data_IF_464026184220
#
_entry.id   IF_464026184220
#
_cell.length_a   1.000
_cell.length_b   1.000
_cell.length_c   1.000
_cell.angle_alpha   90.00
_cell.angle_beta   90.00
_cell.angle_gamma   90.00
#
_symmetry.space_group_name_H-M   'P 1'
#
loop_
_entity.id
_entity.type
_entity.pdbx_description
1 polymer ?
#
# COMPACT_ATOMS: atom_id res chain seq x y z
N UNK A 1 55.56 -6.52 45.16
CA UNK A 1 54.09 -6.73 45.53
C UNK A 1 53.41 -5.56 45.16
N UNK A 2 52.26 -5.68 44.40
CA UNK A 2 51.24 -6.82 43.77
C UNK A 2 51.22 -6.97 42.04
N UNK A 3 50.82 -7.62 41.81
CA UNK A 3 50.74 -7.91 40.32
C UNK A 3 49.41 -8.04 40.17
N UNK A 4 48.88 -7.65 38.52
CA UNK A 4 47.95 -8.19 37.94
C UNK A 4 46.68 -8.41 38.43
N UNK A 5 45.29 -8.06 37.41
CA UNK A 5 44.40 -8.94 36.97
C UNK A 5 43.63 -7.58 36.76
N UNK A 6 42.96 -7.86 35.14
CA UNK A 6 42.77 -8.09 33.56
C UNK A 6 41.74 -8.87 34.33
N UNK A 7 40.10 -7.89 33.87
CA UNK A 7 38.80 -8.62 33.10
C UNK A 7 38.13 -7.32 33.43
N UNK A 8 38.58 -6.39 31.98
CA UNK A 8 36.51 -5.97 31.67
C UNK A 8 35.70 -6.88 31.30
N UNK A 9 35.21 -7.49 31.83
CA UNK A 9 34.22 -8.09 31.74
C UNK A 9 32.91 -7.85 30.75
N UNK A 10 33.35 -9.11 29.61
CA UNK A 10 32.55 -8.68 28.04
C UNK A 10 30.71 -9.31 27.92
N UNK A 11 30.46 -7.97 29.01
CA UNK A 11 28.68 -8.52 28.81
C UNK A 11 28.49 -6.83 28.83
N UNK A 12 28.68 -6.40 27.75
CA UNK A 12 27.46 -5.37 27.31
C UNK A 12 26.74 -6.68 26.07
N UNK A 13 26.23 -7.39 26.82
CA UNK A 13 24.70 -8.66 26.41
C UNK A 13 23.81 -7.44 25.31
N UNK A 14 24.00 -7.47 24.13
CA UNK A 14 23.28 -6.78 22.96
C UNK A 14 21.55 -6.59 23.23
N UNK A 15 21.33 -6.08 23.86
CA UNK A 15 20.36 -5.05 23.91
C UNK A 15 19.24 -3.92 23.56
N UNK A 16 20.02 -3.18 22.32
CA UNK A 16 19.86 -2.45 21.39
C UNK A 16 18.84 -2.91 20.65
N UNK A 17 17.47 -3.65 21.33
CA UNK A 17 16.19 -3.76 20.58
C UNK A 17 15.83 -1.95 20.80
N UNK A 18 16.12 -1.07 19.57
CA UNK A 18 14.97 0.09 19.50
C UNK A 18 13.48 -1.11 18.99
N UNK A 19 12.68 -0.12 19.67
CA UNK A 19 11.45 -1.18 19.19
C UNK A 19 11.13 -0.78 17.65
N UNK A 20 10.44 -1.98 17.06
CA UNK A 20 10.41 -2.45 15.59
C UNK A 20 10.11 -1.10 14.48
N UNK A 21 10.31 -0.09 14.76
CA UNK A 21 9.53 1.45 14.23
C UNK A 21 10.31 2.64 14.33
N UNK A 22 11.62 2.76 14.31
CA UNK A 22 12.99 4.00 14.50
C UNK A 22 12.70 5.02 13.67
N UNK A 23 12.08 4.64 12.13
CA UNK A 23 12.04 5.28 10.48
C UNK A 23 10.89 5.94 11.06
N UNK A 24 9.68 5.71 11.66
CA UNK A 24 8.65 6.48 11.20
C UNK A 24 8.45 7.78 12.49
N UNK A 25 9.23 7.39 13.93
CA UNK A 25 9.25 8.46 14.79
C UNK A 25 10.36 9.33 13.78
N UNK A 26 11.55 9.14 13.09
CA UNK A 26 12.47 9.92 12.96
C UNK A 26 11.57 10.70 11.51
N UNK A 27 10.70 10.24 10.77
CA UNK A 27 10.12 10.88 9.39
C UNK A 27 9.29 11.94 10.48
N UNK A 28 8.62 12.10 11.20
CA UNK A 28 7.62 12.82 11.46
C UNK A 28 7.93 13.56 12.61
N UNK A 29 9.21 13.22 13.57
CA UNK A 29 9.66 14.50 14.65
C UNK A 29 10.56 14.71 14.62
N UNK A 30 11.49 14.49 13.88
CA UNK A 30 12.96 14.78 13.57
C UNK A 30 13.17 15.16 12.35
N UNK A 31 13.23 14.95 11.33
CA UNK A 31 13.34 14.76 9.66
C UNK A 31 12.66 16.39 9.18
N UNK A 32 11.64 16.70 9.58
CA UNK A 32 10.84 18.05 9.33
C UNK A 32 11.65 19.26 10.53
N UNK A 33 12.40 18.65 10.88
CA UNK A 33 13.06 19.92 12.23
C UNK A 33 14.50 20.09 11.63
N UNK A 34 15.21 19.40 10.33
CA UNK A 34 16.62 19.12 9.92
C UNK A 34 16.50 20.32 8.84
N UNK A 35 17.50 21.01 8.87
CA UNK A 35 17.92 21.72 8.28
C UNK A 35 18.55 20.72 6.60
N UNK A 36 18.48 21.69 5.44
CA UNK A 36 19.10 20.77 4.13
C UNK A 36 20.25 20.52 4.59
N UNK A 37 21.54 20.81 5.76
CA UNK A 37 22.85 21.11 5.51
C UNK A 37 22.76 19.83 6.75
N UNK A 38 22.26 19.47 7.56
CA UNK A 38 22.27 18.80 8.44
C UNK A 38 22.01 17.18 8.09
N UNK A 39 20.50 17.30 6.82
CA UNK A 39 20.37 16.01 6.10
C UNK A 39 21.75 15.60 5.49
N UNK A 40 22.24 16.11 4.66
CA UNK A 40 23.69 16.08 4.05
C UNK A 40 24.59 15.79 4.65
N UNK A 41 24.51 16.09 6.14
CA UNK A 41 25.76 15.90 6.78
C UNK A 41 25.59 14.09 7.47
N UNK A 42 24.36 14.23 7.43
CA UNK A 42 23.36 12.53 8.33
C UNK A 42 23.64 11.40 6.92
N UNK A 43 23.28 12.12 5.62
CA UNK A 43 23.44 11.30 4.64
C UNK A 43 25.02 10.58 4.06
N UNK A 44 25.71 11.71 4.52
CA UNK A 44 27.23 11.63 4.36
C UNK A 44 28.17 10.50 5.32
N UNK A 45 27.47 10.75 6.77
CA UNK A 45 27.96 9.69 7.76
C UNK A 45 27.27 8.15 7.48
N UNK A 46 26.13 8.53 7.18
CA UNK A 46 25.27 6.84 6.74
C UNK A 46 25.89 5.94 5.61
N UNK A 47 26.32 6.86 5.09
CA UNK A 47 26.65 6.39 3.13
C UNK A 47 27.84 4.91 3.49
N UNK A 48 28.92 5.01 4.76
CA UNK A 48 30.26 4.30 5.09
C UNK A 48 29.28 2.97 5.46
N UNK A 49 28.35 3.43 6.76
CA UNK A 49 28.00 2.12 7.34
C UNK A 49 26.87 1.38 7.01
N UNK A 50 26.65 1.43 5.45
CA UNK A 50 25.43 0.82 4.99
C UNK A 50 26.35 -0.18 3.81
N UNK A 51 26.07 -1.35 4.10
CA UNK A 51 26.79 -2.21 3.09
C UNK A 51 25.80 -2.72 1.67
N UNK A 52 25.73 -2.25 0.92
CA UNK A 52 24.63 -2.41 -0.38
C UNK A 52 24.72 -3.85 -0.95
N UNK A 53 25.81 -5.03 -0.64
CA UNK A 53 25.70 -6.36 -1.00
C UNK A 53 25.74 -7.38 0.26
N UNK A 54 25.32 -7.23 1.29
CA UNK A 54 24.75 -8.48 2.16
C UNK A 54 23.16 -8.80 1.51
N UNK A 55 23.24 -9.84 1.03
CA UNK A 55 21.98 -10.31 0.83
C UNK A 55 21.00 -10.57 2.30
N UNK A 56 19.50 -10.55 2.35
CA UNK A 56 19.05 -10.95 3.32
C UNK A 56 19.36 -12.29 4.47
N UNK A 57 20.47 -12.94 4.34
CA UNK A 57 20.74 -14.01 4.19
C UNK A 57 21.61 -13.54 5.97
N UNK A 58 22.17 -12.01 6.20
CA UNK A 58 22.66 -11.63 7.33
C UNK A 58 21.65 -11.46 8.31
N UNK A 59 20.12 -11.20 7.99
CA UNK A 59 18.82 -10.68 8.61
C UNK A 59 18.29 -12.10 9.35
N UNK A 60 18.91 -13.26 10.01
CA UNK A 60 18.74 -13.96 10.79
C UNK A 60 18.30 -13.69 11.87
N UNK A 61 18.03 -12.19 12.43
CA UNK A 61 18.03 -11.79 13.26
C UNK A 61 16.66 -10.42 12.94
N UNK A 62 15.88 -10.67 12.46
CA UNK A 62 14.75 -10.47 11.98
C UNK A 62 13.99 -8.67 11.91
N UNK A 63 14.89 -8.18 11.59
CA UNK A 63 15.21 -6.24 11.36
C UNK A 63 16.04 -5.78 10.53
N UNK A 64 15.91 -5.21 9.66
CA UNK A 64 16.74 -4.34 9.12
C UNK A 64 17.36 -3.52 10.11
N UNK A 65 18.86 -3.28 9.24
CA UNK A 65 20.14 -2.31 9.93
C UNK A 65 19.47 -0.79 10.53
N UNK A 66 19.36 -0.47 11.00
CA UNK A 66 19.07 1.26 11.36
C UNK A 66 19.45 2.36 10.58
N UNK A 67 20.88 1.97 10.02
CA UNK A 67 21.46 2.80 9.04
C UNK A 67 20.54 2.66 7.68
N UNK A 68 20.33 1.62 7.37
CA UNK A 68 19.30 1.19 6.28
C UNK A 68 18.22 1.64 6.28
N UNK A 69 17.36 1.72 7.48
CA UNK A 69 16.47 2.45 8.17
C UNK A 69 16.30 3.68 7.44
N UNK A 70 17.42 4.20 8.22
CA UNK A 70 17.27 5.45 8.09
C UNK A 70 18.24 6.59 7.01
N UNK A 71 18.34 5.29 5.72
CA UNK A 71 18.86 5.66 4.42
C UNK A 71 17.85 6.06 3.69
N UNK A 72 16.37 5.30 4.12
CA UNK A 72 15.28 5.43 3.60
C UNK A 72 14.40 6.46 3.45
N UNK A 73 14.26 7.09 4.95
CA UNK A 73 13.72 7.90 5.66
C UNK A 73 14.60 9.43 5.11
N UNK A 74 15.85 9.47 4.50
CA UNK A 74 16.14 10.18 4.68
C UNK A 74 16.36 10.64 2.63
N UNK A 75 15.69 9.61 2.13
CA UNK A 75 15.39 9.50 0.61
C UNK A 75 16.85 9.22 0.08
N UNK A 76 17.61 8.46 -0.14
CA UNK A 76 18.52 8.10 -0.38
C UNK A 76 19.07 6.87 -1.25
N UNK A 77 18.17 7.22 -3.02
CA UNK A 77 17.46 6.79 -3.51
C UNK A 77 18.57 5.49 -4.18
N UNK A 78 19.88 5.90 -4.45
CA UNK A 78 21.05 5.11 -5.30
C UNK A 78 21.33 4.04 -4.48
N UNK A 79 21.07 4.48 -3.06
CA UNK A 79 22.14 3.29 -2.06
C UNK A 79 21.26 2.47 -1.94
N UNK A 80 19.24 3.18 -2.14
CA UNK A 80 18.37 1.75 -1.35
C UNK A 80 18.18 0.85 -3.24
N UNK A 81 18.14 1.01 -3.68
CA UNK A 81 18.45 0.92 -5.42
C UNK A 81 19.39 -0.25 -5.22
N UNK A 82 20.70 -0.03 -4.57
CA UNK A 82 21.49 -1.49 -4.66
C UNK A 82 21.33 -2.33 -3.40
N UNK A 83 20.55 -2.30 -2.50
CA UNK A 83 20.65 -2.96 -1.47
C UNK A 83 19.07 -3.77 -2.02
N UNK A 84 18.14 -3.18 -2.79
CA UNK A 84 16.91 -3.41 -3.23
C UNK A 84 17.04 -4.74 -4.01
N UNK A 85 17.57 -4.21 -5.19
CA UNK A 85 18.36 -5.16 -6.27
C UNK A 85 18.97 -6.19 -6.10
N UNK A 86 19.40 -6.30 -4.35
CA UNK A 86 20.23 -7.63 -4.08
C UNK A 86 19.25 -8.65 -3.74
N UNK A 87 18.19 -8.20 -3.35
CA UNK A 87 16.77 -8.91 -2.82
C UNK A 87 16.64 -10.35 -3.97
N UNK A 88 16.94 -11.41 -3.81
CA UNK A 88 16.30 -11.96 -4.85
C UNK A 88 14.53 -12.21 -4.89
N UNK A 89 14.56 -12.53 -6.13
CA UNK A 89 12.97 -12.24 -6.61
C UNK A 89 12.01 -13.27 -6.21
N UNK A 90 10.58 -12.93 -5.95
CA UNK A 90 9.62 -13.80 -4.70
C UNK A 90 10.41 -14.30 -3.37
N UNK A 91 11.97 -13.47 -2.74
CA UNK A 91 12.06 -13.73 -2.07
C UNK A 91 11.18 -13.80 -0.09
N UNK A 92 10.10 -12.78 -0.34
CA UNK A 92 8.95 -12.46 0.39
C UNK A 92 7.99 -13.17 -0.05
N UNK A 93 7.90 -13.95 -1.03
CA UNK A 93 6.74 -15.42 -1.19
C UNK A 93 6.50 -16.57 0.17
N UNK A 94 5.77 -16.23 1.15
CA UNK A 94 5.62 -16.78 2.11
C UNK A 94 6.17 -16.52 3.37
N UNK A 95 6.52 -15.76 3.33
CA UNK A 95 6.67 -14.57 4.75
C UNK A 95 7.94 -13.96 4.94
N UNK A 96 8.09 -13.39 6.46
CA UNK A 96 9.35 -12.24 6.58
C UNK A 96 9.36 -10.92 6.12
N UNK A 97 8.29 -10.73 5.27
CA UNK A 97 8.06 -9.35 5.03
C UNK A 97 7.54 -8.48 6.46
N UNK A 98 6.86 -9.02 7.47
CA UNK A 98 6.85 -8.58 8.51
C UNK A 98 7.81 -7.94 9.31
N UNK A 99 8.90 -8.80 9.39
CA UNK A 99 9.80 -8.70 10.44
C UNK A 99 11.17 -7.57 9.68
N UNK A 100 11.33 -7.87 8.21
CA UNK A 100 12.20 -7.59 7.34
C UNK A 100 11.16 -6.35 7.08
N UNK A 101 10.49 -6.02 6.66
CA UNK A 101 10.06 -4.55 5.93
C UNK A 101 10.36 -3.70 5.29
N UNK A 102 10.50 -5.12 4.20
CA UNK A 102 11.43 -4.65 2.49
C UNK A 102 10.65 -3.44 2.52
N UNK A 103 9.30 -3.22 2.55
CA UNK A 103 8.54 -1.99 1.73
C UNK A 103 9.26 -0.44 2.28
N UNK A 104 9.55 -0.53 3.44
CA UNK A 104 10.52 0.63 4.06
C UNK A 104 11.65 1.30 2.98
N UNK A 105 11.96 0.24 2.44
CA UNK A 105 13.37 0.37 1.60
C UNK A 105 12.62 0.59 0.24
N UNK A 106 11.62 -0.24 -0.53
CA UNK A 106 11.22 0.07 -1.59
C UNK A 106 10.22 1.30 -1.74
N UNK A 107 9.93 1.79 -0.68
CA UNK A 107 9.45 3.64 -0.57
C UNK A 107 10.29 4.33 -0.93
N UNK A 108 11.36 3.95 -0.75
CA UNK A 108 12.59 4.75 -0.43
C UNK A 108 13.49 5.24 -1.82
N UNK A 109 12.61 4.72 -2.98
CA UNK A 109 13.47 4.08 -4.46
C UNK A 109 12.86 5.73 -5.02
N UNK A 110 13.68 6.03 -6.06
CA UNK A 110 13.46 7.27 -7.01
C UNK A 110 12.40 7.38 -7.29
N UNK A 111 11.58 6.31 -8.36
CA UNK A 111 10.93 6.36 -9.04
C UNK A 111 9.37 5.43 -8.37
N UNK A 112 8.07 5.68 -9.05
CA UNK A 112 7.05 5.34 -8.99
C UNK A 112 6.73 4.37 -9.43
N UNK A 113 7.43 3.73 -10.89
CA UNK A 113 8.02 2.77 -11.56
C UNK A 113 9.15 1.65 -10.86
N UNK A 114 10.22 2.27 -10.56
CA UNK A 114 11.04 1.14 -9.59
C UNK A 114 10.38 0.66 -8.25
N UNK A 115 9.22 1.12 -7.72
CA UNK A 115 8.68 1.02 -6.50
C UNK A 115 7.91 0.00 -7.13
N UNK A 116 6.85 0.16 -8.04
CA UNK A 116 5.88 -0.77 -8.71
C UNK A 116 6.58 -2.27 -8.72
N UNK A 117 7.74 -2.21 -9.95
CA UNK A 117 8.64 -2.85 -10.53
C UNK A 117 9.46 -3.65 -9.42
N UNK A 118 9.98 -3.26 -8.46
CA UNK A 118 10.86 -3.93 -7.21
C UNK A 118 9.57 -4.47 -6.11
N UNK A 119 8.59 -3.97 -5.69
CA UNK A 119 7.19 -4.65 -4.96
C UNK A 119 7.09 -6.09 -5.32
N UNK A 120 6.69 -5.88 -6.67
CA UNK A 120 6.19 -7.17 -7.86
C UNK A 120 7.50 -8.31 -7.66
N UNK A 121 8.14 -7.90 -8.00
CA UNK A 121 9.96 -8.70 -8.61
C UNK A 121 9.81 -9.43 -6.70
N UNK A 122 10.05 -8.80 -5.55
CA UNK A 122 10.26 -9.38 -4.31
C UNK A 122 9.14 -10.25 -3.57
N UNK A 123 7.96 -10.27 -4.44
CA UNK A 123 6.39 -10.33 -3.86
C UNK A 123 6.42 -10.15 -2.37
N UNK A 124 6.28 -8.72 -2.08
CA UNK A 124 6.47 -8.32 -0.52
C UNK A 124 4.70 -7.95 -0.52
N UNK A 125 4.30 -8.39 0.67
CA UNK A 125 2.74 -7.81 0.73
C UNK A 125 2.37 -6.39 1.41
N UNK A 126 1.73 -5.29 1.44
CA UNK A 126 1.17 -4.85 2.18
C UNK A 126 0.61 -4.87 3.43
N UNK A 127 1.59 -4.61 4.31
CA UNK A 127 1.51 -5.49 5.93
C UNK A 127 0.76 -4.62 6.92
N UNK A 128 0.98 -3.44 6.66
CA UNK A 128 0.76 -2.07 7.78
C UNK A 128 -0.04 -0.98 7.25
N UNK A 129 -1.16 0.02 8.00
CA UNK A 129 -1.50 1.26 7.27
C UNK A 129 -0.91 2.23 6.53
N UNK A 130 0.67 2.03 7.40
CA UNK A 130 1.67 2.91 6.77
C UNK A 130 2.09 2.46 5.12
N UNK A 131 2.20 1.23 5.47
CA UNK A 131 2.52 0.63 3.75
C UNK A 131 1.81 1.12 2.54
N UNK A 132 -0.02 1.07 2.76
CA UNK A 132 -0.94 1.39 2.01
C UNK A 132 -0.71 2.95 1.30
N UNK A 133 -0.76 3.91 2.78
CA UNK A 133 0.05 5.43 2.71
C UNK A 133 0.75 5.32 2.22
N UNK A 134 2.24 5.00 2.08
CA UNK A 134 2.80 5.23 1.19
C UNK A 134 2.68 4.54 -0.18
N UNK A 135 2.66 3.52 -0.20
CA UNK A 135 2.22 3.13 -1.54
C UNK A 135 1.07 4.00 -2.57
N UNK A 136 -0.04 4.62 -2.13
CA UNK A 136 -0.91 5.65 -2.55
C UNK A 136 0.09 7.06 -3.01
N UNK A 137 1.02 7.64 -1.99
CA UNK A 137 2.00 8.37 -2.06
C UNK A 137 2.69 8.10 -3.48
N UNK A 138 3.17 6.79 -3.23
CA UNK A 138 4.43 7.10 -4.56
C UNK A 138 3.84 6.48 -5.50
N UNK A 139 2.95 5.84 -5.64
CA UNK A 139 2.23 5.26 -7.00
C UNK A 139 0.60 5.61 -7.68
N UNK A 140 0.65 6.74 -6.88
CA UNK A 140 -1.15 7.08 -7.05
C UNK A 140 -2.10 6.27 -7.05
N UNK A 141 -2.99 5.97 -8.42
CA UNK A 141 -3.72 4.89 -8.52
C UNK A 141 -3.38 3.40 -9.57
N UNK A 142 -1.60 3.50 -9.53
CA UNK A 142 -1.33 2.56 -10.22
C UNK A 142 -1.19 1.11 -8.94
N UNK A 143 -1.39 -0.18 -9.74
CA UNK A 143 -1.47 -1.42 -8.80
C UNK A 143 -1.85 -1.64 -7.48
N UNK A 144 -3.12 -0.83 -7.79
CA UNK A 144 -4.22 -0.77 -6.52
C UNK A 144 -4.79 -2.24 -6.24
N UNK A 145 -4.70 -3.59 -6.84
CA UNK A 145 -4.43 -4.68 -6.96
C UNK A 145 -3.49 -4.93 -5.67
N UNK A 146 -2.37 -4.74 -5.39
CA UNK A 146 -1.62 -4.85 -3.99
C UNK A 146 -2.07 -4.95 -2.68
N UNK A 147 -2.98 -3.22 -2.98
CA UNK A 147 -3.99 -3.02 -1.88
C UNK A 147 -5.05 -3.87 -1.55
N UNK A 148 -5.60 -4.07 -2.41
CA UNK A 148 -6.65 -5.07 -2.64
C UNK A 148 -6.38 -6.47 -1.96
N UNK A 149 -5.19 -7.00 -2.32
CA UNK A 149 -4.90 -8.20 -2.03
C UNK A 149 -4.27 -8.44 -0.93
N UNK A 150 -3.47 -7.43 0.01
CA UNK A 150 -3.32 -6.96 1.13
C UNK A 150 -4.35 -6.99 2.45
N UNK A 151 -5.49 -6.62 1.95
CA UNK A 151 -6.54 -6.27 2.60
C UNK A 151 -7.18 -7.77 2.19
N UNK A 152 -7.88 -8.33 1.49
CA UNK A 152 -8.50 -9.23 1.62
C UNK A 152 -7.72 -10.95 1.76
N UNK A 153 -5.96 -10.74 1.85
CA UNK A 153 -5.61 -11.87 2.80
C UNK A 153 -5.83 -11.63 4.13
N UNK A 154 -6.46 -10.55 4.74
CA UNK A 154 -6.29 -10.60 6.18
C UNK A 154 -7.30 -11.85 6.96
N UNK A 155 -7.00 -12.26 7.57
CA UNK A 155 -7.13 -12.97 8.58
C UNK A 155 -8.27 -12.68 9.38
N UNK A 156 -8.24 -11.04 10.11
CA UNK A 156 -9.24 -10.47 10.48
C UNK A 156 -9.47 -9.65 10.48
N UNK A 157 -10.63 -9.68 10.73
CA UNK A 157 -11.30 -8.23 10.02
C UNK A 157 -11.29 -7.11 10.66
N UNK A 158 -10.82 -6.78 12.28
CA UNK A 158 -10.50 -5.34 12.59
C UNK A 158 -9.24 -5.09 11.79
N UNK A 159 -8.09 -6.29 11.56
CA UNK A 159 -7.18 -5.45 10.83
C UNK A 159 -6.76 -5.13 8.99
N UNK A 160 -8.51 -5.85 8.68
CA UNK A 160 -8.29 -5.84 7.16
C UNK A 160 -9.20 -4.14 7.09
N UNK A 161 -10.11 -4.06 8.15
CA UNK A 161 -10.37 -2.62 8.50
C UNK A 161 -9.61 -1.27 8.46
N UNK A 162 -8.13 -1.83 8.90
CA UNK A 162 -7.61 -0.79 9.62
C UNK A 162 -6.50 -1.25 8.21
N UNK A 163 -6.33 -1.80 7.76
CA UNK A 163 -5.18 -1.73 5.82
C UNK A 163 -6.54 -0.75 5.37
N UNK A 164 -7.52 -0.83 5.44
CA UNK A 164 -8.60 0.11 4.73
C UNK A 164 -8.45 1.43 4.80
N UNK A 165 -8.22 1.43 5.44
CA UNK A 165 -8.57 3.31 6.18
C UNK A 165 -7.76 4.08 5.37
N UNK A 166 -6.33 4.02 4.71
CA UNK A 166 -6.07 4.74 4.07
C UNK A 166 -7.05 4.91 2.56
N UNK A 167 -7.02 3.92 1.81
CA UNK A 167 -7.58 3.33 0.91
C UNK A 167 -9.36 4.39 0.85
N UNK A 168 -10.23 4.48 1.66
CA UNK A 168 -11.62 4.66 1.98
C UNK A 168 -11.10 6.41 2.07
N UNK A 169 -10.09 7.32 1.94
CA UNK A 169 -9.73 8.71 2.03
C UNK A 169 -9.49 9.09 0.73
N UNK A 170 -9.48 8.00 -0.48
CA UNK A 170 -9.14 8.40 -1.38
C UNK A 170 -10.68 8.36 -2.74
N UNK A 171 -10.54 9.44 -3.25
CA UNK A 171 -11.96 9.89 -3.70
C UNK A 171 -12.08 10.36 -5.42
N UNK A 172 -11.42 8.46 -6.09
CA UNK A 172 -11.46 8.67 -7.36
C UNK A 172 -12.21 7.40 -8.17
N UNK A 173 -11.99 7.38 -9.50
CA UNK A 173 -13.32 6.63 -10.07
C UNK A 173 -12.25 5.48 -10.36
N UNK A 174 -11.17 5.40 -10.17
CA UNK A 174 -9.83 4.52 -10.12
C UNK A 174 -9.96 3.34 -8.91
N UNK A 175 -10.43 3.84 -8.21
CA UNK A 175 -10.43 2.48 -7.05
C UNK A 175 -12.04 2.28 -6.97
N UNK A 176 -12.85 2.53 -7.67
CA UNK A 176 -14.30 1.57 -7.13
C UNK A 176 -13.98 0.22 -7.73
N UNK A 177 -13.53 -0.04 -9.19
CA UNK A 177 -13.19 -1.57 -8.80
C UNK A 177 -12.61 -2.39 -7.82
N UNK A 178 -11.64 -1.79 -7.07
CA UNK A 178 -11.02 -2.44 -5.87
C UNK A 178 -12.25 -2.62 -4.81
N UNK A 179 -13.08 -1.60 -4.40
CA UNK A 179 -13.85 -1.53 -3.75
C UNK A 179 -15.02 -2.66 -3.65
N UNK A 180 -15.72 -2.52 -5.15
CA UNK A 180 -16.38 -3.78 -5.52
C UNK A 180 -15.50 -4.73 -5.04
N UNK A 181 -14.38 -5.48 -5.61
CA UNK A 181 -13.67 -6.38 -5.10
C UNK A 181 -13.68 -6.59 -3.51
N UNK A 182 -13.03 -5.81 -3.02
CA UNK A 182 -13.45 -5.49 -1.43
C UNK A 182 -14.57 -5.89 -0.67
N UNK A 183 -15.45 -5.42 -1.32
CA UNK A 183 -17.08 -5.62 -0.97
C UNK A 183 -17.47 -7.71 -0.93
N UNK A 184 -16.70 -7.54 -2.23
CA UNK A 184 -17.40 -9.20 -2.56
C UNK A 184 -16.11 -10.41 -1.96
N UNK A 185 -15.02 -10.20 -1.53
CA UNK A 185 -14.03 -10.75 -1.18
C UNK A 185 -13.51 -10.53 0.25
N UNK A 186 -13.83 -9.25 1.05
CA UNK A 186 -13.01 -8.96 2.17
C UNK A 186 -13.88 -9.26 3.34
N UNK A 187 -13.13 -9.26 4.04
CA UNK A 187 -13.80 -9.75 5.45
C UNK A 187 -14.47 -8.46 6.61
N UNK A 188 -13.88 -7.05 6.11
CA UNK A 188 -14.53 -6.06 6.19
C UNK A 188 -15.05 -5.23 4.88
N UNK A 189 -16.25 -6.25 4.40
CA UNK A 189 -16.36 -5.88 3.40
C UNK A 189 -17.73 -4.48 3.41
N UNK A 190 -18.10 -5.05 4.54
CA UNK A 190 -19.01 -3.50 4.90
C UNK A 190 -18.51 -2.17 4.86
N UNK A 191 -17.22 -1.60 4.83
CA UNK A 191 -15.99 -0.38 4.54
C UNK A 191 -16.41 0.22 2.94
N UNK A 192 -16.37 -1.00 2.44
CA UNK A 192 -16.33 -1.28 0.94
C UNK A 192 -17.37 -0.81 0.83
N UNK A 193 -18.45 -1.15 0.82
CA UNK A 193 -19.97 -0.60 0.81
C UNK A 193 -20.20 0.71 1.15
N UNK A 194 -20.36 0.54 2.25
CA UNK A 194 -20.45 1.84 2.93
C UNK A 194 -19.53 3.48 2.11
N UNK A 195 -18.61 3.23 1.63
CA UNK A 195 -17.46 4.18 0.54
C UNK A 195 -18.39 3.93 -0.57
N UNK A 196 -19.01 2.86 -1.45
CA UNK A 196 -19.49 3.06 -2.60
C UNK A 196 -20.92 3.81 -2.36
N UNK A 197 -21.81 3.95 -1.47
CA UNK A 197 -22.50 4.81 -0.98
C UNK A 197 -21.79 6.47 -0.80
N UNK A 198 -21.40 6.47 -0.12
CA UNK A 198 -20.99 7.61 0.30
C UNK A 198 -20.20 8.62 -0.58
N UNK A 199 -20.21 7.90 -1.74
CA UNK A 199 -19.38 8.81 -2.70
C UNK A 199 -20.46 8.25 -4.38
N UNK A 200 -21.37 8.63 -4.18
CA UNK A 200 -22.20 7.95 -5.16
C UNK A 200 -21.56 8.63 -7.07
N UNK A 201 -20.84 9.89 -6.68
CA UNK A 201 -20.73 10.31 -8.28
C UNK A 201 -19.57 9.83 -8.82
N UNK A 202 -18.70 9.11 -7.69
CA UNK A 202 -17.23 8.33 -8.33
C UNK A 202 -17.83 7.05 -8.31
N UNK A 203 -18.78 6.57 -7.27
CA UNK A 203 -19.11 5.26 -7.42
C UNK A 203 -20.32 4.47 -8.38
N UNK A 204 -21.11 5.51 -9.02
CA UNK A 204 -21.88 5.38 -10.51
C UNK A 204 -21.04 5.47 -11.62
N UNK A 205 -20.08 6.69 -11.82
CA UNK A 205 -19.21 6.62 -12.92
C UNK A 205 -18.02 5.21 -12.91
N UNK A 206 -17.70 4.59 -12.12
CA UNK A 206 -16.84 3.61 -11.93
C UNK A 206 -17.66 1.96 -12.23
N UNK A 207 -18.98 1.90 -11.47
CA UNK A 207 -19.92 1.02 -11.65
C UNK A 207 -20.61 1.13 -13.18
N UNK A 208 -20.70 1.90 -13.48
CA UNK A 208 -20.92 2.01 -15.16
C UNK A 208 -19.96 1.41 -15.89
N UNK A 209 -18.83 1.58 -15.71
CA UNK A 209 -17.52 0.94 -16.42
C UNK A 209 -17.65 -0.51 -16.17
N UNK A 210 -17.71 -0.57 -15.28
CA UNK A 210 -17.47 -2.34 -15.15
C UNK A 210 -18.95 -2.95 -15.14
N UNK A 211 -19.88 -2.75 -14.83
CA UNK A 211 -21.13 -3.28 -15.35
C UNK A 211 -21.77 -3.24 -16.62
N UNK A 212 -20.72 -3.08 -17.79
CA UNK A 212 -20.66 -3.56 -19.19
C UNK A 212 -19.73 -4.89 -19.04
N UNK A 213 -18.86 -5.22 -18.31
CA UNK A 213 -17.98 -6.08 -18.09
C UNK A 213 -18.62 -7.67 -18.03
N UNK A 214 -17.74 -8.75 -17.55
CA UNK A 214 -18.47 -10.14 -17.13
C UNK A 214 -18.00 -10.08 -15.97
N UNK A 215 -18.90 -11.27 -15.40
CA UNK A 215 -18.56 -11.81 -13.86
C UNK A 215 -19.48 -10.97 -12.70
N UNK A 216 -18.28 -11.58 -11.44
CA UNK A 216 -19.17 -11.18 -10.45
C UNK A 216 -18.81 -10.01 -10.19
N UNK A 217 -17.57 -8.82 -10.41
CA UNK A 217 -17.84 -7.87 -10.14
C UNK A 217 -18.82 -6.77 -11.00
N UNK A 218 -19.17 -7.50 -12.61
CA UNK A 218 -19.93 -6.46 -13.55
C UNK A 218 -21.16 -6.74 -12.50
N UNK A 219 -21.77 -7.87 -12.32
CA UNK A 219 -23.05 -7.94 -12.07
C UNK A 219 -23.35 -7.49 -10.65
N UNK A 220 -22.14 -7.16 -9.79
CA UNK A 220 -22.32 -6.01 -8.23
C UNK A 220 -22.55 -4.88 -8.85
N UNK A 221 -21.50 -4.71 -9.91
CA UNK A 221 -21.62 -3.23 -10.20
C UNK A 221 -23.11 -3.22 -10.48
N UNK A 222 -23.80 -4.21 -11.67
CA UNK A 222 -25.25 -3.63 -12.11
C UNK A 222 -26.19 -3.80 -10.77
N UNK A 223 -26.15 -4.51 -10.13
CA UNK A 223 -27.35 -4.24 -8.99
C UNK A 223 -27.06 -3.14 -8.40
N UNK A 224 -25.81 -2.92 -7.87
CA UNK A 224 -25.39 -1.13 -7.58
C UNK A 224 -25.99 0.23 -8.45
N UNK A 225 -25.65 -0.36 -9.69
CA UNK A 225 -26.68 1.15 -10.17
C UNK A 225 -28.14 0.80 -10.71
N UNK A 226 -28.94 -0.20 -10.67
CA UNK A 226 -30.13 -0.55 -10.34
C UNK A 226 -30.62 0.08 -9.00
N UNK A 227 -29.74 -0.06 -8.33
CA UNK A 227 -30.07 0.35 -6.79
C UNK A 227 -30.24 2.09 -6.44
N UNK A 228 -29.15 2.48 -7.34
CA UNK A 228 -28.68 3.71 -7.20
C UNK A 228 -29.65 4.04 -8.19
N UNK A 229 -30.00 3.89 -8.83
CA UNK A 229 -31.59 4.12 -9.96
C UNK A 229 -32.70 4.37 -9.43
N UNK A 230 -33.28 3.25 -8.32
CA UNK A 230 -34.11 3.76 -7.58
C UNK A 230 -34.09 4.45 -6.08
N UNK A 231 -32.85 4.76 -5.91
CA UNK A 231 -32.40 5.74 -4.66
C UNK A 231 -32.79 6.89 -5.24
N UNK A 232 -32.61 6.84 -6.78
CA UNK A 232 -33.03 8.78 -7.23
C UNK A 232 -32.13 9.44 -8.06
N UNK A 233 -30.78 8.32 -8.36
CA UNK A 233 -29.51 8.80 -8.62
C UNK A 233 -29.35 8.68 -10.18
N UNK A 234 -30.59 8.68 -10.66
CA UNK A 234 -30.82 8.34 -12.70
C UNK A 234 -29.52 9.41 -13.16
N UNK A 235 -30.04 10.86 -13.09
CA UNK A 235 -28.89 11.95 -13.72
C UNK A 235 -28.03 11.09 -13.46
N UNK A 236 -27.02 10.86 -12.81
CA UNK A 236 -25.57 10.58 -12.38
C UNK A 236 -25.48 9.62 -13.19
N UNK A 237 -26.55 8.33 -13.27
CA UNK A 237 -26.30 7.33 -13.97
C UNK A 237 -26.12 7.95 -15.78
N UNK A 238 -27.01 8.79 -16.04
CA UNK A 238 -26.98 9.22 -17.50
C UNK A 238 -25.73 9.98 -17.77
N UNK A 239 -25.15 10.67 -16.72
CA UNK A 239 -24.02 11.79 -17.43
C UNK A 239 -23.40 10.52 -17.33
N UNK A 240 -22.91 9.38 -16.34
CA UNK A 240 -21.92 8.38 -16.44
C UNK A 240 -21.87 7.77 -17.98
N UNK A 241 -23.12 7.18 -18.55
CA UNK A 241 -23.37 6.37 -19.43
C UNK A 241 -22.52 7.58 -21.01
N UNK A 242 -22.73 9.12 -20.62
CA UNK A 242 -22.07 9.53 -22.08
C UNK A 242 -20.68 9.09 -22.16
N UNK A 243 -20.02 8.31 -21.23
CA UNK A 243 -18.60 8.17 -21.21
C UNK A 243 -18.16 7.35 -21.65
N UNK A 244 -19.29 6.21 -21.99
CA UNK A 244 -19.01 4.80 -22.87
C UNK A 244 -19.39 4.78 -24.24
N UNK A 245 -18.89 4.13 -24.98
CA UNK A 245 -19.05 3.33 -26.08
C UNK A 245 -20.71 2.87 -26.68
N UNK A 246 -21.16 3.46 -27.64
CA UNK A 246 -22.88 3.09 -27.37
C UNK A 246 -23.29 1.77 -27.15
N UNK A 247 -22.77 0.75 -27.19
CA UNK A 247 -23.23 -0.35 -27.33
C UNK A 247 -23.45 -0.82 -25.79
N UNK A 248 -21.93 -0.17 -24.94
CA UNK A 248 -22.10 -0.88 -23.49
C UNK A 248 -23.48 0.07 -22.68
N UNK A 249 -23.02 1.81 -23.35
CA UNK A 249 -23.92 2.25 -22.84
C UNK A 249 -25.62 2.03 -22.95
N UNK A 250 -26.11 1.33 -24.15
CA UNK A 250 -27.30 0.98 -24.21
C UNK A 250 -27.69 -0.39 -23.62
N UNK A 251 -26.62 -1.18 -23.80
CA UNK A 251 -26.52 -2.34 -21.95
C UNK A 251 -27.40 -1.96 -20.70
N UNK A 252 -26.35 -0.94 -20.27
CA UNK A 252 -26.47 -0.87 -19.14
C UNK A 252 -26.99 0.41 -18.93
N UNK A 253 -28.03 1.42 -19.82
CA UNK A 253 -29.36 2.04 -19.84
C UNK A 253 -30.73 1.34 -19.89
N UNK A 254 -30.50 0.22 -20.66
CA UNK A 254 -31.97 -1.02 -20.57
C UNK A 254 -31.71 -1.75 -19.39
N UNK A 255 -30.95 -2.15 -18.67
CA UNK A 255 -30.53 -2.90 -17.61
C UNK A 255 -31.34 -1.67 -16.45
N UNK A 256 -30.39 -0.51 -16.15
CA UNK A 256 -30.78 0.29 -15.13
C UNK A 256 -31.62 1.45 -15.29
N UNK A 257 -32.14 1.79 -16.25
CA UNK A 257 -32.84 3.02 -16.67
C UNK A 257 -34.19 2.63 -17.19
N UNK A 258 -34.70 1.01 -17.49
CA UNK A 258 -36.09 0.59 -17.69
C UNK A 258 -36.97 1.00 -16.89
N UNK A 259 -37.89 1.49 -17.11
CA UNK A 259 -38.96 1.65 -15.73
C UNK A 259 -39.88 1.00 -15.75
N UNK A 260 -40.20 0.65 -14.24
CA UNK A 260 -41.03 -0.21 -13.63
C UNK A 260 -42.45 0.54 -13.97
N UNK A 261 -42.71 -0.05 -15.36
CA UNK A 261 -43.72 -0.14 -16.21
C UNK A 261 -44.67 -1.01 -15.25
N UNK A 262 -45.48 -0.35 -13.93
CA UNK A 262 -46.65 -1.24 -13.36
C UNK A 262 -47.08 0.01 -12.04
#
# INVERSE_FOLDING_TARGET
MLARHGAFSSEVRNNNHIPANFAEPFRRLILPYLTPMEVETIRARLRPLVSPSAPPASLHVGYLPDAVVLAAALNMPDLLAQIVSAIPAEYYKGGNSYYHRPQELVFGLGSAEEVRSEMRRISAPLLFQEHITAWLACTEFADLDLIADAIINQSNRDEAAKLMRPLLGVHAVDVVPIMFRLMLESKASAQARQWLTDHPAHAIAGAVRLAAGRGKIAEAAMEFITESAARGQRPLIEAALKGLPPEQSALVAEAALAEAAV
#
